data_IF_697659438410
#
_entry.id   IF_697659438410
#
_cell.length_a   1.000
_cell.length_b   1.000
_cell.length_c   1.000
_cell.angle_alpha   90.00
_cell.angle_beta   90.00
_cell.angle_gamma   90.00
#
_symmetry.space_group_name_H-M   'P 1'
#
loop_
_entity.id
_entity.type
_entity.pdbx_description
1 polymer ?
#
# COMPACT_ATOMS: atom_id res chain seq x y z
N UNK A 1 -33.60 -21.76 -56.60
CA UNK A 1 -33.76 -22.22 -55.29
C UNK A 1 -32.71 -21.35 -54.74
N UNK A 2 -32.67 -20.29 -53.83
CA UNK A 2 -31.87 -20.23 -53.11
C UNK A 2 -31.89 -20.31 -51.89
N UNK A 3 -31.00 -21.09 -50.84
CA UNK A 3 -31.19 -21.31 -49.73
C UNK A 3 -30.43 -19.99 -48.93
N UNK A 4 -31.48 -18.75 -48.30
CA UNK A 4 -30.73 -17.45 -47.70
C UNK A 4 -30.08 -18.65 -46.02
N UNK A 5 -28.75 -18.44 -45.69
CA UNK A 5 -28.07 -18.55 -44.59
C UNK A 5 -28.86 -17.64 -43.40
N UNK A 6 -29.29 -17.69 -42.82
CA UNK A 6 -29.69 -16.85 -41.21
C UNK A 6 -28.28 -16.71 -40.52
N UNK A 7 -27.59 -15.33 -40.23
CA UNK A 7 -26.40 -15.34 -39.39
C UNK A 7 -27.11 -15.06 -38.00
N UNK A 8 -26.01 -15.79 -36.91
CA UNK A 8 -26.89 -15.50 -36.17
C UNK A 8 -26.59 -14.14 -35.23
N UNK A 9 -27.55 -13.44 -34.75
CA UNK A 9 -27.32 -12.15 -33.99
C UNK A 9 -26.62 -12.57 -32.85
N UNK A 10 -25.40 -12.09 -32.86
CA UNK A 10 -24.32 -11.53 -31.35
C UNK A 10 -25.22 -10.12 -31.11
N UNK A 11 -25.58 -10.00 -30.18
CA UNK A 11 -25.82 -8.93 -28.84
C UNK A 11 -24.94 -8.99 -28.07
N UNK A 12 -23.90 -8.60 -28.11
CA UNK A 12 -23.21 -7.93 -26.82
C UNK A 12 -22.01 -7.00 -27.35
N UNK A 13 -22.42 -5.95 -26.67
CA UNK A 13 -21.98 -4.59 -27.17
C UNK A 13 -20.30 -4.31 -26.47
N UNK A 14 -19.64 -5.41 -27.65
CA UNK A 14 -17.89 -5.14 -26.93
C UNK A 14 -17.70 -4.32 -28.24
N UNK A 15 -17.34 -2.83 -28.20
CA UNK A 15 -16.67 -1.62 -28.97
C UNK A 15 -15.46 -2.29 -29.23
N UNK A 16 -15.16 -2.83 -30.65
CA UNK A 16 -14.32 -3.18 -31.17
C UNK A 16 -13.78 -2.45 -32.68
N UNK A 17 -12.67 -1.73 -32.43
CA UNK A 17 -11.74 -1.05 -33.63
C UNK A 17 -11.40 -2.28 -34.85
N UNK A 18 -12.30 -2.13 -36.38
CA UNK A 18 -12.00 -3.10 -37.14
C UNK A 18 -10.75 -2.63 -37.64
N UNK A 19 -9.67 -3.09 -37.48
CA UNK A 19 -8.56 -2.97 -38.88
C UNK A 19 -8.10 -3.92 -39.65
N UNK A 20 -8.51 -3.41 -40.86
CA UNK A 20 -8.61 -4.48 -42.24
C UNK A 20 -7.25 -4.13 -42.41
N UNK A 21 -6.10 -4.99 -42.53
CA UNK A 21 -4.82 -5.41 -43.18
C UNK A 21 -4.84 -6.19 -44.35
N UNK A 22 -4.35 -5.91 -45.48
CA UNK A 22 -3.77 -6.91 -46.84
C UNK A 22 -2.31 -7.08 -46.62
N UNK A 23 -2.52 -8.46 -46.13
CA UNK A 23 -1.00 -9.21 -46.87
C UNK A 23 -1.30 -10.36 -47.61
N UNK A 24 -0.19 -10.19 -48.78
CA UNK A 24 -0.51 -10.91 -50.08
C UNK A 24 -2.12 -11.94 -50.47
N UNK A 25 -3.28 -11.46 -50.49
CA UNK A 25 -4.15 -11.53 -50.67
C UNK A 25 -5.06 -12.73 -49.72
N UNK A 26 -4.36 -12.52 -48.54
CA UNK A 26 -5.29 -12.79 -47.34
C UNK A 26 -5.73 -11.40 -46.64
N UNK A 27 -7.13 -11.33 -45.96
CA UNK A 27 -7.63 -10.27 -45.29
C UNK A 27 -7.31 -10.79 -43.78
N UNK A 28 -6.52 -10.03 -43.10
CA UNK A 28 -6.09 -10.35 -41.74
C UNK A 28 -7.05 -9.16 -40.96
N UNK A 29 -8.20 -9.79 -40.61
CA UNK A 29 -9.12 -8.90 -39.56
C UNK A 29 -8.55 -9.19 -38.31
N UNK A 30 -7.60 -7.68 -37.74
CA UNK A 30 -7.65 -7.80 -36.61
C UNK A 30 -8.20 -6.81 -36.04
N UNK A 31 -9.12 -7.76 -34.46
CA UNK A 31 -10.13 -6.68 -33.74
C UNK A 31 -9.18 -6.22 -32.53
N UNK A 32 -8.80 -5.12 -32.74
CA UNK A 32 -8.14 -4.00 -31.63
C UNK A 32 -9.22 -3.30 -30.65
N UNK A 33 -9.36 -4.39 -29.69
CA UNK A 33 -9.86 -3.98 -28.19
C UNK A 33 -9.86 -2.44 -27.89
N UNK A 34 -11.13 -1.82 -27.79
CA UNK A 34 -11.05 -0.11 -27.08
C UNK A 34 -10.25 -0.31 -26.02
N UNK A 35 -9.39 0.78 -25.93
CA UNK A 35 -8.77 1.02 -24.77
C UNK A 35 -10.12 1.83 -23.83
N UNK A 36 -9.94 1.38 -22.50
CA UNK A 36 -10.57 1.77 -21.50
C UNK A 36 -9.86 2.87 -20.61
N UNK A 37 -10.82 4.47 -20.39
CA UNK A 37 -10.48 5.45 -20.29
C UNK A 37 -10.84 5.30 -18.57
N UNK A 38 -9.67 5.46 -17.65
CA UNK A 38 -9.65 5.32 -16.00
C UNK A 38 -8.65 7.35 -15.59
N UNK A 39 -10.16 7.65 -15.07
CA UNK A 39 -9.25 8.76 -14.71
C UNK A 39 -9.52 8.40 -12.99
N UNK A 40 -7.95 8.52 -12.82
CA UNK A 40 -7.61 8.44 -11.25
C UNK A 40 -7.72 10.01 -10.38
N UNK A 41 -8.62 10.20 -9.73
CA UNK A 41 -8.87 11.36 -8.56
C UNK A 41 -7.99 10.96 -7.21
N UNK A 42 -6.94 12.24 -7.02
CA UNK A 42 -6.23 11.83 -5.90
C UNK A 42 -5.49 13.06 -5.47
N UNK A 43 -5.66 13.65 -4.16
CA UNK A 43 -4.98 15.14 -3.84
C UNK A 43 -3.73 14.61 -2.79
N UNK A 44 -3.73 13.43 -2.59
CA UNK A 44 -2.45 12.95 -1.60
C UNK A 44 -1.34 13.03 -1.64
N UNK A 45 -1.03 13.92 -2.90
CA UNK A 45 0.73 14.50 -3.46
C UNK A 45 1.02 15.50 -2.31
N UNK A 46 -0.35 16.17 -1.74
CA UNK A 46 0.07 17.01 -1.13
C UNK A 46 0.42 17.09 0.22
N UNK A 47 0.44 16.03 0.75
CA UNK A 47 1.39 15.60 1.92
C UNK A 47 2.12 14.36 1.98
N UNK A 48 3.74 15.23 1.95
CA UNK A 48 5.05 13.86 2.20
C UNK A 48 4.75 13.13 3.53
N UNK A 49 5.38 11.87 3.01
CA UNK A 49 5.82 11.23 4.22
C UNK A 49 4.13 10.59 4.53
N UNK A 50 3.23 10.18 3.72
CA UNK A 50 2.11 9.26 3.99
C UNK A 50 1.92 7.64 2.83
N UNK A 51 1.49 6.29 3.68
CA UNK A 51 1.51 5.82 3.14
C UNK A 51 0.68 5.88 1.35
N UNK A 52 -0.77 6.30 1.62
CA UNK A 52 -1.84 6.66 1.01
C UNK A 52 -0.87 6.83 -0.68
N UNK A 53 -0.05 8.48 -0.37
CA UNK A 53 0.24 8.74 -1.34
C UNK A 53 1.53 7.89 -2.64
N UNK A 54 1.90 7.43 -1.60
CA UNK A 54 3.06 6.00 -1.78
C UNK A 54 2.14 4.96 -3.03
N UNK A 55 1.30 4.61 -2.37
CA UNK A 55 0.23 3.75 -2.59
C UNK A 55 -0.86 3.83 -4.17
N UNK A 56 -1.00 4.83 -4.16
CA UNK A 56 -1.66 5.94 -5.50
C UNK A 56 -0.10 6.16 -6.54
N UNK A 57 1.16 6.71 -6.43
CA UNK A 57 1.56 6.65 -7.17
C UNK A 57 1.90 5.46 -8.00
N UNK A 58 2.59 4.50 -6.65
CA UNK A 58 2.71 3.06 -7.57
C UNK A 58 1.77 2.57 -8.36
N UNK A 59 0.32 2.73 -7.88
CA UNK A 59 -0.76 2.49 -8.90
C UNK A 59 -0.53 3.09 -10.79
N UNK A 60 -0.63 4.26 -10.04
CA UNK A 60 -0.86 5.15 -11.71
C UNK A 60 0.84 4.72 -12.16
N UNK A 61 1.56 4.94 -11.81
CA UNK A 61 2.92 4.23 -12.53
C UNK A 61 3.04 2.80 -13.09
N UNK A 62 2.85 1.85 -12.54
CA UNK A 62 2.68 0.62 -13.11
C UNK A 62 1.38 0.38 -14.39
N UNK A 63 0.13 0.82 -13.77
CA UNK A 63 -0.99 1.06 -14.96
C UNK A 63 -0.35 2.05 -16.46
N UNK A 64 0.39 3.46 -16.01
CA UNK A 64 0.92 4.28 -17.34
C UNK A 64 2.00 2.92 -18.12
N UNK A 65 3.00 1.83 -17.20
CA UNK A 65 4.23 1.26 -17.81
C UNK A 65 3.33 0.16 -18.26
N UNK A 66 2.48 -0.37 -17.85
CA UNK A 66 2.70 -1.88 -18.31
C UNK A 66 1.16 -2.09 -18.61
N UNK A 67 -0.08 -1.47 -18.62
CA UNK A 67 -0.73 -1.36 -19.09
C UNK A 67 -1.56 -0.36 -20.67
N UNK A 68 -0.37 0.67 -20.89
CA UNK A 68 -0.48 1.51 -21.85
C UNK A 68 -1.98 0.72 -23.08
N UNK A 69 -1.24 -0.71 -23.29
CA UNK A 69 -2.19 -0.85 -24.48
C UNK A 69 -3.53 -1.29 -24.18
N UNK A 70 -3.88 -1.09 -23.05
CA UNK A 70 -5.34 -1.91 -22.95
C UNK A 70 -6.36 -0.64 -22.09
N UNK A 71 -5.47 0.67 -21.35
CA UNK A 71 -5.94 1.70 -20.81
C UNK A 71 -5.48 3.04 -21.48
N UNK A 72 -6.37 4.02 -21.19
CA UNK A 72 -5.84 5.25 -21.21
C UNK A 72 -6.44 6.37 -19.91
N UNK A 73 -5.00 5.96 -18.92
CA UNK A 73 -4.91 6.61 -17.73
C UNK A 73 -4.68 8.06 -17.57
N UNK A 74 -5.97 8.66 -17.39
CA UNK A 74 -5.75 9.98 -16.84
C UNK A 74 -5.38 10.84 -15.02
N UNK A 75 -4.99 11.86 -14.72
CA UNK A 75 -4.68 12.00 -13.30
C UNK A 75 -5.49 13.15 -13.42
N UNK A 76 -6.56 13.82 -12.37
CA UNK A 76 -6.86 15.00 -11.98
C UNK A 76 -7.70 15.65 -12.67
N UNK A 77 -8.37 15.35 -14.03
CA UNK A 77 -8.98 16.22 -15.16
C UNK A 77 -10.24 15.91 -15.25
N UNK A 78 -11.22 16.87 -15.60
CA UNK A 78 -12.28 16.89 -15.51
C UNK A 78 -13.04 15.96 -16.96
N UNK A 79 -12.52 15.47 -17.50
CA UNK A 79 -13.24 14.83 -18.35
C UNK A 79 -14.07 13.38 -18.27
N UNK A 80 -14.29 13.19 -19.36
CA UNK A 80 -15.53 11.45 -19.61
C UNK A 80 -14.25 10.65 -19.80
N UNK A 81 -15.05 9.70 -18.84
CA UNK A 81 -14.09 8.36 -18.16
C UNK A 81 -15.21 6.91 -18.23
N UNK A 82 -14.30 5.76 -18.62
CA UNK A 82 -15.33 4.80 -18.30
C UNK A 82 -15.50 4.45 -17.08
N UNK A 83 -14.30 4.90 -16.73
CA UNK A 83 -13.92 4.38 -15.02
C UNK A 83 -13.69 6.13 -13.95
N UNK A 84 -14.15 6.52 -13.14
CA UNK A 84 -13.49 7.44 -12.29
C UNK A 84 -13.16 6.95 -11.03
N UNK A 85 -11.81 6.81 -10.28
CA UNK A 85 -11.24 5.87 -9.23
C UNK A 85 -10.85 6.95 -8.49
N UNK A 86 -11.26 7.06 -7.14
CA UNK A 86 -11.40 8.17 -5.96
C UNK A 86 -10.25 7.72 -4.98
N UNK A 87 -9.12 8.31 -5.18
CA UNK A 87 -8.08 7.43 -3.80
C UNK A 87 -8.36 8.34 -2.81
N UNK A 88 -8.87 9.61 -2.54
CA UNK A 88 -8.95 10.63 -1.57
C UNK A 88 -10.31 10.95 -1.49
N UNK A 89 -10.98 11.96 -0.51
CA UNK A 89 -12.19 11.60 0.36
C UNK A 89 -12.50 13.45 0.05
N UNK A 90 -11.52 14.39 -0.88
CA UNK A 90 -11.83 15.50 -0.75
C UNK A 90 -13.01 16.54 -0.74
N UNK A 91 -13.43 17.34 -0.66
CA UNK A 91 -14.18 17.90 -0.55
C UNK A 91 -14.96 18.26 -2.49
N UNK A 92 -13.94 18.63 -3.20
CA UNK A 92 -14.08 18.91 -4.70
C UNK A 92 -14.77 17.94 -5.25
N UNK A 93 -13.78 16.29 -4.94
CA UNK A 93 -14.29 15.03 -5.54
C UNK A 93 -15.61 14.82 -5.10
N UNK A 94 -15.76 14.98 -3.86
CA UNK A 94 -17.39 14.51 -3.82
C UNK A 94 -18.21 15.21 -4.50
N UNK A 95 -18.12 16.49 -4.82
CA UNK A 95 -19.15 17.49 -5.50
C UNK A 95 -19.23 16.92 -7.17
N UNK A 96 -17.72 16.66 -6.93
CA UNK A 96 -17.61 15.75 -8.65
C UNK A 96 -18.92 14.58 -9.10
N UNK A 97 -18.95 13.80 -8.09
CA UNK A 97 -19.92 12.35 -7.76
C UNK A 97 -21.08 13.04 -8.31
N UNK A 98 -21.54 14.02 -8.59
CA UNK A 98 -22.93 14.64 -8.41
C UNK A 98 -23.07 14.63 -10.22
N UNK A 99 -21.84 14.25 -11.05
CA UNK A 99 -21.84 15.06 -12.60
C UNK A 99 -21.57 13.44 -13.13
N UNK A 100 -23.06 12.54 -13.12
CA UNK A 100 -23.48 10.69 -13.71
C UNK A 100 -22.92 10.71 -14.81
N UNK A 101 -22.74 11.90 -15.97
CA UNK A 101 -22.63 11.61 -17.43
C UNK A 101 -21.13 11.68 -17.56
N UNK A 102 -20.16 12.47 -16.96
CA UNK A 102 -18.71 12.66 -17.36
C UNK A 102 -17.64 11.64 -16.74
N UNK A 103 -18.51 11.17 -15.09
CA UNK A 103 -17.62 10.35 -14.38
C UNK A 103 -17.43 8.98 -14.42
N UNK A 104 -18.52 8.16 -15.94
CA UNK A 104 -18.78 6.91 -15.74
C UNK A 104 -19.01 6.26 -14.54
N UNK A 105 -18.42 4.66 -14.42
CA UNK A 105 -18.25 4.19 -13.12
C UNK A 105 -17.38 4.73 -12.06
N UNK A 106 -18.14 4.97 -10.82
CA UNK A 106 -17.33 5.39 -9.84
C UNK A 106 -16.78 4.50 -8.80
N UNK A 107 -15.53 4.37 -8.58
CA UNK A 107 -15.05 3.47 -7.72
C UNK A 107 -14.49 4.47 -6.97
N UNK A 108 -14.51 3.69 -5.63
CA UNK A 108 -13.65 4.60 -4.68
C UNK A 108 -12.53 3.59 -3.88
N UNK A 109 -11.68 4.02 -3.65
CA UNK A 109 -10.17 3.37 -2.75
C UNK A 109 -10.27 3.72 -1.54
N UNK A 110 -11.00 2.43 -0.73
CA UNK A 110 -10.90 2.80 0.90
C UNK A 110 -9.69 2.63 1.45
N UNK A 111 -8.61 3.64 1.79
CA UNK A 111 -7.61 3.39 2.13
C UNK A 111 -7.43 3.89 3.91
N UNK A 112 -8.65 4.55 4.78
CA UNK A 112 -8.99 4.29 6.01
C UNK A 112 -10.53 4.41 6.41
N UNK A 113 -11.07 4.45 7.54
CA UNK A 113 -12.31 4.19 8.13
C UNK A 113 -12.30 5.78 8.88
N UNK A 114 -13.46 6.27 9.58
CA UNK A 114 -13.75 7.37 10.49
C UNK A 114 -12.65 6.97 11.77
N UNK A 115 -13.07 5.45 12.02
CA UNK A 115 -12.45 5.04 13.93
C UNK A 115 -11.20 4.58 13.64
N UNK A 116 -10.06 4.53 12.32
CA UNK A 116 -8.84 4.48 12.17
C UNK A 116 -8.02 5.54 12.43
N UNK A 117 -8.93 6.47 12.04
CA UNK A 117 -8.16 8.13 12.18
C UNK A 117 -7.89 8.36 14.01
N UNK A 118 -8.59 7.66 14.76
CA UNK A 118 -8.35 7.64 16.04
C UNK A 118 -6.79 7.37 16.60
N UNK A 119 -6.00 8.05 17.15
CA UNK A 119 -4.45 7.94 17.59
C UNK A 119 -3.64 8.79 16.72
N UNK A 120 -4.56 9.36 15.50
CA UNK A 120 -3.36 9.70 14.47
C UNK A 120 -3.55 11.45 14.07
N UNK A 121 -4.93 11.55 14.98
CA UNK A 121 -5.37 12.94 14.57
C UNK A 121 -6.18 13.32 15.41
N UNK A 122 -5.80 14.65 16.05
CA UNK A 122 -6.38 15.48 17.13
C UNK A 122 -7.61 15.73 16.58
N UNK A 123 -8.99 15.11 16.31
CA UNK A 123 -10.24 15.68 15.64
C UNK A 123 -11.38 16.06 16.76
N UNK A 124 -11.51 16.72 17.17
CA UNK A 124 -12.16 17.58 18.12
C UNK A 124 -13.85 16.60 18.33
N UNK A 125 -14.22 16.17 19.71
CA UNK A 125 -14.97 15.13 19.85
C UNK A 125 -16.45 15.46 19.38
N UNK A 126 -16.74 17.07 19.17
CA UNK A 126 -18.32 17.23 18.55
C UNK A 126 -17.93 17.21 16.79
N UNK A 127 -16.68 17.05 16.05
CA UNK A 127 -16.63 16.80 15.07
C UNK A 127 -16.47 15.27 14.49
N UNK A 128 -16.33 14.59 15.54
CA UNK A 128 -16.47 13.26 15.09
C UNK A 128 -17.23 12.51 14.21
N UNK A 129 -18.47 13.20 14.62
CA UNK A 129 -20.04 12.66 13.95
C UNK A 129 -20.29 13.28 12.68
N UNK A 130 -19.76 14.00 12.61
CA UNK A 130 -19.56 15.24 11.54
C UNK A 130 -18.57 14.06 10.46
N UNK A 131 -17.41 14.12 10.45
CA UNK A 131 -16.61 13.74 9.60
C UNK A 131 -16.88 12.17 9.10
N UNK A 132 -17.48 11.46 10.50
CA UNK A 132 -18.02 9.96 10.41
C UNK A 132 -18.94 10.01 8.95
N UNK A 133 -19.65 10.91 8.91
CA UNK A 133 -21.12 10.92 8.56
C UNK A 133 -20.40 11.66 7.03
N UNK A 134 -19.58 12.47 6.93
CA UNK A 134 -19.33 12.48 5.92
C UNK A 134 -18.82 11.35 4.89
N UNK A 135 -17.51 10.65 5.19
CA UNK A 135 -16.56 9.74 4.85
C UNK A 135 -17.78 8.49 4.37
N UNK A 136 -18.55 8.16 5.43
CA UNK A 136 -19.92 7.11 5.00
C UNK A 136 -20.77 7.94 3.61
N UNK A 137 -21.47 8.77 3.79
CA UNK A 137 -21.95 9.54 2.77
C UNK A 137 -20.96 9.88 1.33
N UNK A 138 -19.76 9.71 1.42
CA UNK A 138 -18.72 9.79 0.10
C UNK A 138 -18.67 8.29 -0.20
N UNK A 139 -18.39 7.13 0.55
CA UNK A 139 -19.18 6.08 0.49
C UNK A 139 -19.79 5.38 -0.22
N UNK A 140 -20.89 5.91 0.22
CA UNK A 140 -22.34 5.30 -0.14
C UNK A 140 -22.77 5.75 -1.93
N UNK A 141 -21.58 6.92 -2.20
CA UNK A 141 -22.29 7.04 -3.93
C UNK A 141 -21.12 6.79 -4.17
N UNK A 142 -20.46 5.71 -4.39
CA UNK A 142 -19.42 4.90 -5.00
C UNK A 142 -20.53 3.95 -5.99
N UNK A 143 -20.16 3.46 -6.76
CA UNK A 143 -20.87 2.43 -7.20
C UNK A 143 -20.18 0.92 -7.33
N UNK A 144 -18.77 1.09 -6.53
CA UNK A 144 -18.11 0.10 -5.93
C UNK A 144 -16.81 0.40 -5.27
N UNK A 145 -15.98 -0.44 -4.29
CA UNK A 145 -15.33 0.34 -3.21
C UNK A 145 -14.48 -0.98 -3.19
N UNK A 146 -12.65 -0.68 -3.24
CA UNK A 146 -11.64 -1.27 -2.98
C UNK A 146 -11.41 -0.66 -2.06
N UNK A 147 -11.06 -1.91 -0.83
CA UNK A 147 -10.10 -2.10 -0.13
C UNK A 147 -9.22 -2.47 -0.01
N UNK A 148 -7.51 -2.10 0.77
CA UNK A 148 -6.81 -2.34 0.91
C UNK A 148 -6.60 -3.41 2.22
N UNK A 149 -7.35 -2.86 2.89
CA UNK A 149 -7.67 -3.69 4.13
C UNK A 149 -8.89 -4.73 4.41
N UNK A 150 -8.70 -5.96 4.20
CA UNK A 150 -10.21 -7.17 4.01
C UNK A 150 -11.08 -7.00 5.15
N UNK A 151 -10.15 -6.23 6.39
CA UNK A 151 -11.42 -6.09 7.79
C UNK A 151 -12.05 -4.94 7.50
N UNK A 152 -11.24 -4.05 6.65
CA UNK A 152 -12.57 -3.22 6.25
C UNK A 152 -13.85 -3.37 5.80
N UNK A 153 -14.31 -4.98 5.04
CA UNK A 153 -15.37 -5.08 4.22
C UNK A 153 -16.27 -5.50 6.12
N UNK A 154 -16.23 -6.28 6.76
CA UNK A 154 -16.97 -6.17 8.05
C UNK A 154 -17.80 -5.52 7.83
N UNK A 155 -16.79 -4.12 8.63
CA UNK A 155 -17.16 -2.55 8.91
C UNK A 155 -17.87 -1.77 8.10
N UNK A 156 -17.67 -2.14 6.32
CA UNK A 156 -18.34 -0.94 5.64
C UNK A 156 -19.83 -1.88 5.52
N UNK A 157 -19.53 -3.61 5.89
CA UNK A 157 -21.21 -4.00 5.59
C UNK A 157 -21.99 -3.59 6.49
N UNK A 158 -21.34 -3.70 7.77
CA UNK A 158 -22.01 -2.85 9.61
C UNK A 158 -22.55 -1.85 9.49
N UNK A 159 -21.59 -1.06 8.53
CA UNK A 159 -22.37 0.49 7.98
C UNK A 159 -23.42 0.54 6.92
N UNK A 160 -23.87 -0.30 6.40
CA UNK A 160 -24.37 -0.77 5.51
C UNK A 160 -24.67 -0.58 3.94
N UNK A 161 -23.26 -0.59 3.93
CA UNK A 161 -22.57 -0.82 2.35
C UNK A 161 -22.92 -2.70 2.03
N UNK A 162 -23.44 -2.69 0.77
CA UNK A 162 -23.45 -4.07 0.27
C UNK A 162 -22.15 -5.11 0.12
N UNK A 163 -21.82 -5.89 0.49
CA UNK A 163 -20.93 -6.88 0.01
C UNK A 163 -20.12 -6.87 -1.22
N UNK A 164 -21.62 -7.05 -2.02
CA UNK A 164 -20.82 -6.93 -3.57
C UNK A 164 -20.53 -6.10 -4.56
N UNK A 165 -20.32 -5.16 -3.41
CA UNK A 165 -20.15 -3.50 -4.12
C UNK A 165 -18.86 -3.29 -3.57
N UNK A 166 -18.10 -4.31 -2.47
CA UNK A 166 -16.93 -4.09 -1.60
C UNK A 166 -15.75 -4.95 -2.71
N UNK A 167 -14.75 -4.68 -3.02
CA UNK A 167 -13.49 -5.82 -3.20
C UNK A 167 -12.42 -5.87 -2.26
N UNK A 168 -11.44 -6.74 -1.96
CA UNK A 168 -10.33 -6.43 -1.34
C UNK A 168 -9.33 -6.42 -2.72
N UNK A 169 -8.42 -5.46 -2.77
CA UNK A 169 -7.12 -5.41 -3.77
C UNK A 169 -5.99 -4.77 -3.31
N UNK A 170 -5.13 -5.33 -2.78
CA UNK A 170 -3.94 -4.84 -1.84
C UNK A 170 -3.28 -3.87 -2.34
N UNK A 171 -2.25 -3.62 -1.14
CA UNK A 171 -1.11 -2.16 -1.99
C UNK A 171 0.02 -3.75 -2.54
N UNK A 172 0.79 -3.04 -3.29
CA UNK A 172 2.20 -3.72 -3.99
C UNK A 172 3.19 -2.78 -4.01
N UNK A 173 4.35 -3.37 -4.24
CA UNK A 173 5.81 -2.42 -4.35
C UNK A 173 6.54 -2.35 -5.45
N UNK A 174 7.17 -1.50 -6.38
CA UNK A 174 7.88 -1.60 -7.29
C UNK A 174 8.74 -2.36 -6.81
N UNK A 175 9.62 -3.54 -7.41
CA UNK A 175 10.77 -4.39 -7.45
C UNK A 175 11.84 -4.02 -7.73
N UNK A 176 12.06 -3.00 -8.82
CA UNK A 176 13.20 -2.41 -9.39
C UNK A 176 13.31 -1.30 -8.40
N UNK A 177 12.94 -0.72 -7.41
CA UNK A 177 12.81 0.20 -6.60
C UNK A 177 13.09 -0.94 -5.33
N UNK A 178 12.42 -1.53 -5.08
CA UNK A 178 12.72 -1.88 -3.82
C UNK A 178 13.11 -3.70 -3.75
N UNK A 179 14.77 -3.77 -3.56
CA UNK A 179 15.36 -4.91 -3.85
C UNK A 179 16.17 -5.07 -3.15
N UNK A 180 16.81 -6.43 -2.58
CA UNK A 180 18.05 -6.62 -2.19
C UNK A 180 19.34 -5.37 -3.01
N UNK A 181 20.39 -5.33 -1.64
CA UNK A 181 21.44 -4.61 -2.01
C UNK A 181 22.69 -5.84 -2.14
N UNK A 182 23.24 -5.92 -3.05
CA UNK A 182 24.74 -6.80 -3.13
C UNK A 182 25.45 -6.70 -1.91
N UNK A 183 26.11 -7.66 -1.32
CA UNK A 183 26.66 -8.17 -0.36
C UNK A 183 28.29 -7.14 0.18
N UNK A 184 29.02 -6.80 -0.95
CA UNK A 184 29.75 -5.86 -0.80
C UNK A 184 29.34 -4.20 -0.30
N UNK A 185 27.99 -3.87 -1.03
CA UNK A 185 27.23 -2.64 -0.67
C UNK A 185 26.89 -2.81 0.77
N UNK A 186 26.61 -3.48 1.29
CA UNK A 186 25.58 -3.80 2.89
C UNK A 186 27.00 -3.96 3.48
N UNK A 187 28.18 -3.88 3.13
CA UNK A 187 29.48 -3.94 4.11
C UNK A 187 29.99 -2.30 4.15
N UNK A 188 30.20 -2.16 2.36
CA UNK A 188 30.24 -0.53 2.58
C UNK A 188 29.34 0.68 3.31
N UNK A 189 27.70 -0.11 3.54
CA UNK A 189 27.18 0.90 4.65
C UNK A 189 27.25 0.59 5.97
N UNK A 190 27.62 -0.56 6.26
CA UNK A 190 27.87 -1.01 7.97
C UNK A 190 29.25 0.02 8.07
N UNK A 191 29.86 0.00 7.36
CA UNK A 191 31.60 0.88 7.38
C UNK A 191 31.07 2.40 7.75
N UNK A 192 30.45 3.05 6.81
CA UNK A 192 30.23 4.20 6.85
C UNK A 192 29.17 4.71 8.10
N UNK A 193 28.33 3.32 8.30
CA UNK A 193 27.60 4.09 10.00
C UNK A 193 28.17 3.51 10.81
N UNK A 194 29.90 3.43 11.23
CA UNK A 194 30.81 3.09 12.00
C UNK A 194 29.92 1.88 12.48
N UNK A 195 29.76 0.82 12.10
CA UNK A 195 28.80 -0.35 12.92
C UNK A 195 29.81 -1.75 12.21
N UNK A 196 29.82 -2.22 13.19
CA UNK A 196 31.05 -3.75 12.81
C UNK A 196 30.13 -4.79 12.53
N UNK A 197 30.70 -5.61 11.76
CA UNK A 197 31.12 -6.77 10.78
C UNK A 197 29.38 -7.50 11.63
N UNK A 198 29.49 -7.78 12.94
CA UNK A 198 28.78 -8.54 14.06
C UNK A 198 28.16 -7.68 15.07
N UNK A 199 27.69 -6.85 14.28
CA UNK A 199 26.61 -6.00 15.06
C UNK A 199 25.16 -6.02 14.64
N UNK A 200 24.44 -6.63 15.74
CA UNK A 200 23.31 -7.24 15.31
C UNK A 200 22.09 -5.60 15.15
N UNK A 201 21.55 -5.47 14.22
CA UNK A 201 20.83 -4.09 13.97
C UNK A 201 19.31 -4.52 13.34
N UNK A 202 18.45 -4.05 13.92
CA UNK A 202 17.09 -4.07 14.33
C UNK A 202 16.74 -2.83 13.53
N UNK A 203 15.59 -2.50 12.10
CA UNK A 203 14.84 -1.32 11.69
C UNK A 203 13.83 -1.43 11.94
N UNK A 204 13.07 -0.18 12.16
CA UNK A 204 11.88 -0.04 12.19
C UNK A 204 11.44 1.39 11.48
N UNK A 205 10.01 1.27 10.76
CA UNK A 205 9.82 2.36 9.92
C UNK A 205 8.23 2.72 9.71
N UNK A 206 8.88 3.82 9.93
CA UNK A 206 7.37 5.01 9.79
C UNK A 206 6.50 6.13 10.85
N UNK A 207 5.58 6.14 10.90
CA UNK A 207 5.70 7.80 11.82
C UNK A 207 6.18 7.39 13.14
N UNK A 208 6.50 8.69 13.60
CA UNK A 208 6.93 8.61 14.79
C UNK A 208 5.43 8.80 15.72
N UNK A 209 4.34 7.74 16.36
CA UNK A 209 3.35 7.87 16.55
C UNK A 209 2.66 6.91 17.48
N UNK A 210 2.71 6.85 18.59
CA UNK A 210 2.24 5.94 19.77
C UNK A 210 1.78 4.82 19.25
N UNK A 211 0.70 5.13 18.11
CA UNK A 211 0.13 3.47 17.53
C UNK A 211 1.06 2.37 16.48
N UNK A 212 2.23 3.39 16.42
CA UNK A 212 3.61 2.70 15.60
C UNK A 212 3.86 2.03 16.28
N UNK A 213 4.03 1.75 18.12
CA UNK A 213 4.80 1.15 18.97
C UNK A 213 6.14 1.77 18.91
N UNK A 214 6.12 2.94 18.41
CA UNK A 214 7.51 3.59 18.86
C UNK A 214 8.31 3.84 20.69
N UNK A 215 7.22 3.47 21.44
CA UNK A 215 7.67 3.66 22.88
C UNK A 215 8.15 1.92 23.19
N UNK A 216 7.46 0.96 22.42
CA UNK A 216 8.47 -0.44 22.66
C UNK A 216 9.46 -0.38 21.92
N UNK A 217 9.38 0.04 20.60
CA UNK A 217 11.00 0.85 20.16
C UNK A 217 12.21 1.17 20.81
N UNK A 218 11.75 2.55 21.46
CA UNK A 218 12.52 2.85 22.47
C UNK A 218 12.92 2.07 23.64
N UNK A 219 12.03 1.71 23.97
CA UNK A 219 12.16 0.61 25.55
C UNK A 219 13.36 -1.01 25.37
N UNK A 220 12.95 -1.08 24.20
CA UNK A 220 14.39 -2.67 23.11
C UNK A 220 15.35 -1.60 23.12
N UNK A 221 15.60 -0.82 22.75
CA UNK A 221 17.15 -0.51 22.62
C UNK A 221 17.96 -0.03 23.98
N UNK A 222 16.60 0.73 24.61
CA UNK A 222 16.88 1.03 26.46
C UNK A 222 17.81 -0.56 27.44
N UNK A 223 16.86 -1.34 26.68
CA UNK A 223 16.70 -2.57 27.44
C UNK A 223 18.14 -3.59 26.48
N UNK A 224 18.40 -3.84 25.34
CA UNK A 224 19.44 -4.52 24.88
C UNK A 224 20.25 -3.15 23.61
N UNK A 225 21.06 -2.47 25.39
CA UNK A 225 21.87 -1.75 24.73
C UNK A 225 23.41 -1.95 23.64
N UNK A 226 23.21 -3.53 23.48
CA UNK A 226 24.29 -4.37 22.54
C UNK A 226 24.35 -4.20 20.82
N UNK A 227 22.82 -4.34 21.02
CA UNK A 227 21.96 -4.19 19.61
C UNK A 227 21.81 -3.10 19.14
N UNK A 228 21.94 -2.63 17.91
CA UNK A 228 21.82 -1.43 16.97
C UNK A 228 20.29 -1.52 16.71
N UNK A 229 19.87 -0.05 16.95
CA UNK A 229 18.41 -0.17 16.16
C UNK A 229 18.42 1.41 15.23
N UNK A 230 17.65 1.19 14.82
CA UNK A 230 17.00 2.53 13.56
C UNK A 230 15.97 2.69 13.34
N UNK A 231 15.50 3.69 13.45
CA UNK A 231 13.84 3.96 13.42
C UNK A 231 13.84 5.39 12.39
N UNK A 232 13.55 4.92 11.06
CA UNK A 232 13.71 5.75 10.02
C UNK A 232 11.61 6.40 9.88
N UNK A 233 11.82 7.60 10.19
CA UNK A 233 10.53 8.04 9.98
C UNK A 233 10.44 9.36 10.56
N UNK A 234 9.26 10.19 10.23
CA UNK A 234 9.47 11.40 11.12
C UNK A 234 7.33 11.47 11.58
N UNK A 235 7.79 13.06 11.67
CA UNK A 235 6.26 13.84 12.41
C UNK A 235 5.72 14.38 10.93
N UNK A 236 4.90 12.87 10.40
CA UNK A 236 4.19 13.76 8.96
C UNK A 236 3.32 15.39 9.04
N UNK A 237 2.69 14.91 10.78
CA UNK A 237 1.50 16.20 11.00
C UNK A 237 2.30 17.31 11.79
N UNK A 238 3.63 17.29 11.87
CA UNK A 238 4.48 18.21 12.44
C UNK A 238 4.25 17.90 13.80
N UNK A 239 3.78 19.50 14.90
CA UNK A 239 3.64 19.82 16.11
C UNK A 239 1.65 19.36 16.17
N UNK A 240 1.09 18.97 15.25
CA UNK A 240 -0.19 18.23 15.48
C UNK A 240 -0.19 16.70 15.59
N UNK A 241 0.98 16.17 15.42
CA UNK A 241 0.92 14.78 15.99
C UNK A 241 1.00 14.47 17.69
N UNK A 242 0.19 13.73 17.87
CA UNK A 242 -0.28 13.06 19.26
C UNK A 242 1.26 12.67 19.90
N UNK A 243 2.16 13.52 21.19
CA UNK A 243 3.05 13.04 21.94
C UNK A 243 4.06 14.17 21.49
N UNK A 244 3.88 14.82 19.98
CA UNK A 244 5.05 15.33 19.20
C UNK A 244 6.43 15.96 20.39
N UNK A 245 5.98 16.84 21.44
CA UNK A 245 6.78 17.30 22.22
C UNK A 245 7.87 15.88 22.96
N UNK A 246 7.53 14.97 23.25
CA UNK A 246 7.80 13.57 24.41
C UNK A 246 8.74 13.22 23.35
N UNK A 247 8.21 12.50 21.92
CA UNK A 247 9.00 11.99 21.21
C UNK A 247 10.23 12.87 20.26
N UNK A 248 9.72 14.25 20.08
CA UNK A 248 10.62 15.24 19.59
C UNK A 248 12.22 15.35 20.99
N UNK A 249 11.74 15.07 22.14
CA UNK A 249 13.14 14.81 23.28
C UNK A 249 13.70 14.31 23.31
N UNK A 250 12.81 12.56 22.70
CA UNK A 250 13.65 11.79 22.83
C UNK A 250 14.55 11.49 21.26
N UNK A 251 14.09 12.12 20.42
CA UNK A 251 14.77 12.07 19.27
C UNK A 251 15.77 13.19 19.08
N UNK A 252 15.50 13.81 20.08
CA UNK A 252 17.18 14.96 20.28
C UNK A 252 18.16 14.73 21.06
N UNK A 253 17.70 13.19 21.80
CA UNK A 253 18.60 12.98 22.92
C UNK A 253 18.43 11.42 23.03
N UNK A 254 18.92 10.63 21.85
CA UNK A 254 18.30 9.24 21.84
C UNK A 254 19.05 8.35 22.76
N UNK A 255 18.95 6.78 22.69
CA UNK A 255 19.53 5.76 23.92
C UNK A 255 20.78 5.46 22.80
N UNK A 256 21.82 5.89 23.19
CA UNK A 256 23.20 5.38 22.35
C UNK A 256 23.31 4.44 21.02
N UNK A 257 22.55 4.06 21.25
CA UNK A 257 22.60 2.76 20.27
C UNK A 257 20.85 2.23 19.53
N UNK A 258 20.00 3.78 19.60
CA UNK A 258 19.27 4.25 18.50
C UNK A 258 18.98 5.51 18.18
N UNK A 259 19.08 5.13 16.73
CA UNK A 259 19.49 5.99 15.63
C UNK A 259 18.48 6.31 15.11
N UNK A 260 17.67 7.76 14.93
CA UNK A 260 16.41 8.53 14.29
C UNK A 260 17.00 9.23 12.77
N UNK A 261 17.71 8.59 11.65
CA UNK A 261 17.76 8.98 10.71
C UNK A 261 16.44 10.51 10.04
N UNK A 262 15.36 10.35 10.94
CA UNK A 262 14.10 10.83 10.25
C UNK A 262 13.58 10.22 8.87
N UNK A 263 12.86 11.50 8.25
CA UNK A 263 11.74 10.74 6.81
C UNK A 263 13.25 11.18 6.01
N UNK A 264 13.19 9.51 5.04
CA UNK A 264 14.79 9.67 4.42
C UNK A 264 13.83 9.32 2.75
N UNK A 265 15.23 9.43 1.73
CA UNK A 265 14.61 8.99 0.96
C UNK A 265 14.50 7.84 0.23
N UNK A 266 13.49 7.06 -1.06
CA UNK A 266 13.58 5.60 -0.90
C UNK A 266 14.67 5.17 -0.91
N UNK A 267 15.83 5.69 -1.78
CA UNK A 267 17.26 4.76 -1.76
C UNK A 267 18.00 4.73 -0.57
N UNK A 268 17.86 5.47 0.45
CA UNK A 268 17.94 5.30 1.74
C UNK A 268 17.43 4.55 2.51
N UNK A 269 16.15 4.21 2.83
CA UNK A 269 15.15 3.20 3.12
C UNK A 269 15.58 2.15 2.50
N UNK A 270 15.94 1.93 0.95
CA UNK A 270 16.02 0.27 0.68
C UNK A 270 17.85 0.15 1.67
N UNK A 271 18.70 1.16 1.95
CA UNK A 271 19.66 0.99 2.20
C UNK A 271 19.84 0.13 3.77
N UNK A 272 18.62 1.12 4.51
CA UNK A 272 18.44 0.39 5.89
C UNK A 272 17.41 -1.00 5.95
N UNK A 273 16.79 -0.91 4.67
CA UNK A 273 16.37 -2.49 5.04
C UNK A 273 16.97 -3.28 4.46
N UNK A 274 18.35 -3.11 3.68
CA UNK A 274 19.41 -4.07 3.58
C UNK A 274 20.41 -4.36 4.49
N UNK A 275 20.43 -3.61 5.37
CA UNK A 275 21.55 -3.49 6.78
C UNK A 275 20.69 -4.31 7.54
N UNK A 276 19.27 -4.62 7.50
CA UNK A 276 18.36 -4.98 9.09
C UNK A 276 18.92 -6.70 9.12
N UNK A 277 19.04 -6.86 10.00
CA UNK A 277 19.32 -8.33 10.48
C UNK A 277 18.18 -8.60 10.90
N UNK A 278 16.90 -8.11 11.34
CA UNK A 278 16.11 -7.80 11.97
C UNK A 278 14.84 -6.31 11.20
N UNK A 279 13.82 -6.90 10.34
CA UNK A 279 12.58 -5.47 10.33
C UNK A 279 11.74 -5.55 11.46
N UNK A 280 11.42 -4.44 12.43
CA UNK A 280 10.49 -4.92 13.09
C UNK A 280 9.74 -3.44 13.34
N UNK A 281 8.29 -4.03 13.23
CA UNK A 281 7.41 -2.98 12.88
C UNK A 281 6.22 -3.18 14.18
N UNK A 282 6.64 -2.82 15.55
CA UNK A 282 5.85 -3.25 16.85
C UNK A 282 4.02 -2.22 17.20
N UNK A 283 3.77 -2.22 15.76
CA UNK A 283 2.54 -1.19 15.82
C UNK A 283 1.34 -2.14 16.45
N UNK A 284 0.44 -0.99 17.38
CA UNK A 284 -0.61 -1.49 18.08
C UNK A 284 -1.97 -1.35 16.84
N UNK A 285 -1.59 -0.80 15.93
CA UNK A 285 -2.75 -0.41 14.52
C UNK A 285 -2.11 -0.22 13.54
N UNK A 286 -2.78 -1.12 12.47
CA UNK A 286 -1.93 -0.59 10.90
C UNK A 286 -3.23 -0.91 10.14
N UNK A 287 -3.20 -0.27 9.03
CA UNK A 287 -4.51 -0.01 7.59
C UNK A 287 -3.99 -1.12 7.02
N UNK A 288 -2.78 -1.10 6.10
CA UNK A 288 -1.94 -1.64 5.19
C UNK A 288 -0.52 -1.27 5.16
N UNK A 289 0.38 -1.16 6.02
CA UNK A 289 1.86 -0.77 6.02
C UNK A 289 3.08 -1.48 4.86
N UNK A 290 3.00 0.07 3.69
CA UNK A 290 3.78 -0.41 2.74
C UNK A 290 5.42 -0.45 3.59
N UNK A 291 5.66 0.01 4.17
CA UNK A 291 7.01 -0.48 4.90
C UNK A 291 7.39 -2.10 5.04
N UNK A 292 6.17 -2.95 5.38
CA UNK A 292 6.40 -4.12 5.58
C UNK A 292 6.42 -4.70 3.78
N UNK A 293 5.93 -4.53 2.92
CA UNK A 293 6.25 -4.69 1.54
C UNK A 293 7.53 -4.47 1.06
N UNK A 294 7.89 -3.42 1.24
CA UNK A 294 9.05 -2.39 1.11
C UNK A 294 9.89 -3.34 1.64
N UNK A 295 10.90 -3.66 2.81
CA UNK A 295 11.27 -4.45 3.64
C UNK A 295 11.33 -5.96 3.37
N UNK A 296 10.10 -6.73 2.52
CA UNK A 296 9.95 -7.73 2.49
C UNK A 296 10.75 -7.92 0.96
N UNK A 297 10.58 -6.84 0.15
CA UNK A 297 11.43 -6.78 -0.85
C UNK A 297 12.68 -6.80 -1.27
N UNK A 298 13.00 -6.33 -0.24
CA UNK A 298 14.54 -5.85 0.34
C UNK A 298 15.52 -7.79 1.08
N UNK A 299 14.52 -8.31 1.35
CA UNK A 299 14.56 -9.92 1.84
C UNK A 299 15.23 -9.46 3.14
N UNK A 300 14.24 -8.40 3.96
CA UNK A 300 14.82 -8.18 5.42
C UNK A 300 14.15 -9.29 5.79
N UNK A 301 14.28 -9.64 7.19
CA UNK A 301 13.59 -10.73 8.07
C UNK A 301 12.62 -9.66 8.95
N UNK A 302 11.09 -10.12 8.59
CA UNK A 302 9.98 -9.39 9.57
C UNK A 302 9.52 -10.08 10.64
N UNK A 303 9.89 -9.24 11.51
CA UNK A 303 8.99 -9.11 13.00
C UNK A 303 7.77 -8.26 13.08
N UNK A 304 6.60 -8.52 13.67
CA UNK A 304 5.98 -8.34 13.87
C UNK A 304 4.39 -8.25 15.30
N UNK A 305 3.79 -7.25 15.72
CA UNK A 305 3.14 -7.37 16.80
C UNK A 305 2.18 -8.28 16.66
N UNK A 306 1.42 -9.05 16.81
CA UNK A 306 0.83 -10.24 16.78
C UNK A 306 -0.64 -9.59 16.39
N UNK A 307 -0.97 -9.02 14.91
CA UNK A 307 -2.28 -8.48 14.50
C UNK A 307 -3.56 -9.46 14.16
N UNK A 308 -4.20 -9.58 14.10
CA UNK A 308 -5.16 -10.05 13.43
C UNK A 308 -5.42 -9.64 11.84
N UNK A 309 -4.82 -8.65 11.39
CA UNK A 309 -4.77 -7.96 10.00
C UNK A 309 -3.89 -8.79 9.38
N UNK A 310 -2.88 -8.97 10.01
CA UNK A 310 -1.03 -9.55 9.58
C UNK A 310 -1.80 -11.11 9.46
N UNK A 311 -2.16 -11.89 10.34
CA UNK A 311 -2.75 -13.30 9.99
C UNK A 311 -3.65 -13.14 8.93
N UNK A 312 -4.25 -12.26 8.06
CA UNK A 312 -4.66 -12.71 6.87
C UNK A 312 -4.11 -12.23 6.05
N UNK A 313 -3.62 -10.73 6.00
CA UNK A 313 -2.58 -10.62 4.93
C UNK A 313 -1.27 -11.28 4.53
N UNK A 314 -0.44 -11.61 5.42
CA UNK A 314 0.99 -12.14 5.57
C UNK A 314 0.69 -14.09 5.44
N UNK A 315 -0.71 -14.25 6.44
CA UNK A 315 -0.73 -15.82 6.44
C UNK A 315 0.81 -16.48 7.02
N UNK A 316 1.53 -16.18 8.01
CA UNK A 316 2.72 -16.20 8.67
C UNK A 316 3.75 -16.49 8.02
N UNK A 317 3.83 -15.34 7.38
CA UNK A 317 5.24 -15.18 6.57
C UNK A 317 5.85 -14.32 7.34
N UNK A 318 6.05 -13.89 8.54
CA UNK A 318 6.49 -13.04 9.51
C UNK A 318 6.73 -14.25 10.81
N UNK A 319 7.88 -13.26 11.54
CA UNK A 319 7.48 -13.63 13.07
C UNK A 319 6.65 -13.01 14.05
N UNK A 320 5.77 -13.53 14.09
CA UNK A 320 4.51 -13.27 15.37
C UNK A 320 5.10 -12.92 16.55
N UNK A 321 4.62 -11.59 17.37
CA UNK A 321 5.33 -11.43 18.70
C UNK A 321 3.80 -10.85 19.62
N UNK A 322 3.39 -11.26 20.99
CA UNK A 322 2.43 -10.83 21.84
C UNK A 322 2.39 -9.13 21.94
N UNK A 323 3.42 -8.99 22.48
CA UNK A 323 3.88 -7.90 23.29
C UNK A 323 5.71 -7.49 23.08
N UNK A 324 6.41 -6.47 24.43
CA UNK A 324 7.69 -6.34 23.92
C UNK A 324 8.30 -7.03 24.62
N UNK A 325 7.80 -8.57 25.53
CA UNK A 325 8.87 -9.02 25.81
C UNK A 325 9.06 -10.20 24.98
N UNK A 326 8.27 -10.56 24.68
CA UNK A 326 8.06 -11.46 23.37
C UNK A 326 9.01 -10.89 22.44
N UNK A 327 9.30 -9.91 22.01
CA UNK A 327 10.10 -9.24 20.82
C UNK A 327 11.34 -9.28 21.43
N UNK A 328 11.81 -8.70 22.59
CA UNK A 328 13.19 -8.83 23.36
C UNK A 328 13.54 -10.13 23.37
N UNK A 329 12.68 -11.22 23.57
CA UNK A 329 13.46 -12.68 23.80
C UNK A 329 13.58 -13.24 22.27
N UNK A 330 13.06 -12.57 20.89
CA UNK A 330 12.68 -13.59 19.74
C UNK A 330 13.95 -12.40 19.47
N UNK A 331 14.62 -11.03 19.80
CA UNK A 331 15.78 -10.49 19.04
C UNK A 331 16.87 -10.97 19.77
N UNK A 332 16.71 -11.24 20.98
CA UNK A 332 17.95 -12.41 21.99
C UNK A 332 18.38 -13.44 21.08
N UNK A 333 17.17 -14.35 20.70
CA UNK A 333 16.98 -15.61 20.22
C UNK A 333 18.00 -15.71 18.86
N UNK A 334 17.51 -14.66 17.92
CA UNK A 334 17.83 -14.26 16.42
C UNK A 334 19.73 -13.99 16.39
N UNK A 335 19.96 -13.03 17.35
CA UNK A 335 21.34 -12.34 17.51
C UNK A 335 22.17 -13.24 17.79
N UNK A 336 22.38 -14.65 19.09
CA UNK A 336 22.60 -15.48 19.20
C UNK A 336 22.39 -16.72 18.25
N UNK A 337 21.76 -16.63 17.59
CA UNK A 337 21.49 -17.70 16.16
C UNK A 337 20.69 -17.31 15.09
N UNK A 338 21.85 -16.87 14.19
CA UNK A 338 21.67 -15.70 13.00
C UNK A 338 21.12 -16.67 12.04
N UNK A 339 21.15 -18.16 11.89
CA UNK A 339 20.90 -19.20 10.77
C UNK A 339 19.64 -19.15 11.12
N UNK A 340 18.53 -19.21 11.73
CA UNK A 340 17.48 -19.04 12.62
C UNK A 340 16.48 -17.82 11.29
N UNK A 341 17.12 -16.75 10.71
CA UNK A 341 17.33 -15.63 10.09
C UNK A 341 16.92 -15.87 8.74
N UNK A 342 17.34 -17.14 8.49
CA UNK A 342 16.86 -17.79 6.90
C UNK A 342 15.65 -17.81 6.29
N UNK A 343 15.06 -18.77 7.68
CA UNK A 343 13.65 -19.06 7.56
C UNK A 343 12.96 -17.90 7.39
N UNK A 344 12.91 -16.78 8.31
CA UNK A 344 12.13 -15.26 8.10
C UNK A 344 12.72 -15.11 6.98
N UNK A 345 13.62 -14.79 5.95
CA UNK A 345 14.23 -14.19 4.58
C UNK A 345 13.56 -14.90 3.60
N UNK A 346 13.46 -16.59 3.24
CA UNK A 346 12.26 -17.11 2.85
C UNK A 346 11.05 -16.44 3.01
N UNK A 347 10.41 -16.87 3.92
CA UNK A 347 8.94 -15.61 4.58
C UNK A 347 9.05 -14.63 3.74
N UNK A 348 9.99 -13.59 3.97
CA UNK A 348 9.72 -12.27 3.19
C UNK A 348 9.53 -12.27 1.60
N UNK A 349 10.87 -12.82 1.13
CA UNK A 349 10.28 -13.69 -0.16
C UNK A 349 9.19 -13.84 -0.75
N UNK A 350 8.04 -14.84 0.24
CA UNK A 350 6.83 -15.06 -0.23
C UNK A 350 6.04 -14.26 -0.38
N UNK A 351 6.27 -12.78 0.66
CA UNK A 351 5.46 -11.52 0.58
C UNK A 351 6.17 -10.74 -0.51
N UNK A 352 6.86 -10.94 -0.99
CA UNK A 352 7.50 -9.98 -2.14
C UNK A 352 6.57 -10.56 -3.11
N UNK A 353 6.46 -11.87 -3.44
CA UNK A 353 6.06 -12.25 -4.77
C UNK A 353 4.78 -12.15 -4.88
N UNK A 354 3.76 -12.62 -3.98
CA UNK A 354 2.45 -12.25 -3.62
C UNK A 354 2.34 -10.66 -3.71
N UNK A 355 2.47 -9.56 -3.29
CA UNK A 355 2.51 -8.63 -3.61
C UNK A 355 3.12 -8.04 -4.62
N UNK A 356 3.66 -8.57 -5.69
CA UNK A 356 4.49 -8.12 -7.01
C UNK A 356 3.22 -7.25 -8.15
N UNK A 357 4.21 -6.31 -8.46
CA UNK A 357 3.33 -5.78 -9.87
C UNK A 357 2.64 -6.68 -10.56
N UNK A 358 3.25 -7.67 -11.52
CA UNK A 358 3.06 -8.53 -12.22
C UNK A 358 1.67 -9.00 -11.39
N UNK A 359 1.81 -9.41 -10.49
CA UNK A 359 0.59 -9.98 -9.86
C UNK A 359 -0.70 -9.00 -9.85
N UNK A 360 -0.18 -8.21 -9.36
CA UNK A 360 -1.74 -7.34 -9.25
C UNK A 360 -1.62 -6.70 -10.20
N UNK A 361 -1.35 -6.25 -11.20
CA UNK A 361 -1.20 -5.55 -12.87
C UNK A 361 -2.66 -6.75 -13.02
N UNK A 362 -2.65 -7.73 -13.44
CA UNK A 362 -3.78 -8.41 -14.17
C UNK A 362 -5.19 -8.33 -12.97
N UNK A 363 -5.28 -8.86 -11.70
CA UNK A 363 -6.44 -8.16 -10.90
C UNK A 363 -6.88 -6.65 -11.12
N UNK A 364 -6.09 -5.91 -10.84
CA UNK A 364 -6.53 -4.37 -11.23
C UNK A 364 -7.15 -4.37 -13.14
N UNK A 365 -6.30 -5.09 -14.06
CA UNK A 365 -7.08 -4.67 -15.53
C UNK A 365 -7.90 -5.66 -15.35
N UNK A 366 -8.29 -6.51 -15.16
CA UNK A 366 -9.60 -7.67 -14.62
C UNK A 366 -10.89 -6.81 -13.99
N UNK A 367 -10.58 -6.54 -13.03
CA UNK A 367 -11.32 -5.51 -12.15
C UNK A 367 -11.55 -4.11 -12.80
N UNK A 368 -11.02 -3.13 -13.40
CA UNK A 368 -11.45 -2.17 -14.14
C UNK A 368 -12.39 -2.75 -15.46
N UNK A 369 -11.74 -3.76 -15.77
CA UNK A 369 -12.51 -4.38 -17.31
C UNK A 369 -14.15 -4.44 -16.75
N UNK A 370 -14.26 -5.03 -15.73
CA UNK A 370 -15.50 -5.51 -14.97
C UNK A 370 -16.11 -4.40 -14.65
N UNK A 371 -15.58 -3.42 -13.65
CA UNK A 371 -16.46 -2.27 -13.44
C UNK A 371 -17.18 -1.20 -14.97
N UNK A 372 -16.10 -1.14 -16.10
CA UNK A 372 -16.28 -0.50 -17.07
C UNK A 372 -17.67 -0.96 -17.75
N UNK A 373 -17.68 -2.43 -17.59
CA UNK A 373 -19.07 -3.26 -18.55
C UNK A 373 -19.92 -3.03 -17.55
N UNK A 374 -20.20 -2.69 -16.51
CA UNK A 374 -21.15 -3.08 -15.34
C UNK A 374 -21.39 -1.40 -15.80
N UNK A 375 -20.85 -0.03 -15.84
CA UNK A 375 -21.13 1.22 -15.87
C UNK A 375 -21.51 1.44 -17.51
N UNK A 376 -21.37 0.44 -18.39
CA UNK A 376 -22.23 0.85 -19.58
C UNK A 376 -23.37 0.14 -19.86
N UNK A 377 -23.96 -0.43 -19.17
CA UNK A 377 -25.38 -0.63 -18.72
C UNK A 377 -26.29 -0.11 -17.81
#
# INVERSE_FOLDING_TARGET
MEKQGNLPFFSSSLSFLLLILFKENDIIVVMKKKKLRINMLSSSEKVAGQGVSGAYRELVRLLHRDAKDQLIVTENLPIEADVTHFHTIDFPYYLSTFQKKRSGRKIGYVHFLPDTLEGSLKIPFFLKGIVKRYVFSFYNRMEHLVVVNPMFIEDLVAAGIPREKVTYIPNFVNKEKWHPLPQEEIVRLRTELGLSDNQFIVVGAGQVQKRKGIDDFIRLAEELPQITFIWAGGFSFGGMTDGYERYKKIMDNPPKNLMFPGIVSPERMRELYALADLFLLPSYNELFPMTILEAASCEAPIMLRDLDLYKVILEGNYRATADREEMKEAILEYQANPAALKDLKEKAKNISREYSEDHLLQIWLDFYEKQATLGRK
#
